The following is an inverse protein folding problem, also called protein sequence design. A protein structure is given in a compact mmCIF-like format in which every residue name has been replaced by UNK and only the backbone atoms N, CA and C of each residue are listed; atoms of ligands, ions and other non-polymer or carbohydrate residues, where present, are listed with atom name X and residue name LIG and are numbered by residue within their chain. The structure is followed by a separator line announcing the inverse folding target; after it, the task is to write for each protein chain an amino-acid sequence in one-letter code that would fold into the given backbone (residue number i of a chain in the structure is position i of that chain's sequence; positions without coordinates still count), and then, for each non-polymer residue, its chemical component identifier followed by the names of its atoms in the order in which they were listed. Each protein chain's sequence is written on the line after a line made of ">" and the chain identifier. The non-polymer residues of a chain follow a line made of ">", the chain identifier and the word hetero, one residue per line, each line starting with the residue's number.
data_IF_387412994379
#
_entry.id   IF_387412994379
#
_cell.length_a   1.000
_cell.length_b   1.000
_cell.length_c   1.000
_cell.angle_alpha   90.00
_cell.angle_beta   90.00
_cell.angle_gamma   90.00
#
_symmetry.space_group_name_H-M   'P 1'
#
loop_
_entity.id
_entity.type
_entity.pdbx_description
1 polymer ?
#
# COMPACT_ATOMS: atom_id res chain seq x y z
N UNK A 1 3.53 6.95 8.52
CA UNK A 1 3.41 4.91 8.85
C UNK A 1 2.82 4.18 8.10
N UNK A 2 1.64 3.72 8.90
CA UNK A 2 0.96 2.63 7.80
C UNK A 2 0.64 2.67 6.55
N UNK A 3 -0.45 4.02 6.57
CA UNK A 3 -0.61 4.56 5.17
C UNK A 3 0.58 4.76 4.02
N UNK A 4 1.31 5.33 4.74
CA UNK A 4 2.65 5.72 4.03
C UNK A 4 3.85 4.14 3.32
N UNK A 5 3.95 3.38 4.36
CA UNK A 5 4.21 2.49 4.46
C UNK A 5 3.60 1.38 3.19
N UNK A 6 2.44 1.50 3.11
CA UNK A 6 1.59 0.71 2.06
C UNK A 6 1.48 1.15 0.85
N UNK A 7 1.52 2.63 0.75
CA UNK A 7 1.48 2.97 -0.33
C UNK A 7 3.06 3.41 -1.21
N UNK A 8 4.16 3.08 -0.46
CA UNK A 8 5.32 3.19 -0.85
C UNK A 8 5.72 1.26 -1.33
N UNK A 9 4.70 0.52 -0.50
CA UNK A 9 4.76 -0.90 -1.26
C UNK A 9 4.04 -0.82 -2.38
N UNK A 10 2.94 -0.03 -2.54
CA UNK A 10 2.37 -0.51 -4.16
C UNK A 10 3.30 0.06 -5.09
N UNK A 11 3.75 1.15 -4.87
CA UNK A 11 4.85 2.24 -5.15
C UNK A 11 5.79 1.28 -6.28
N UNK A 12 6.91 0.51 -5.16
CA UNK A 12 7.64 -0.28 -5.45
C UNK A 12 7.65 -1.62 -6.29
N UNK A 13 5.98 -2.32 -6.03
CA UNK A 13 5.86 -3.08 -6.43
C UNK A 13 5.10 -2.47 -8.37
N UNK A 14 4.52 -1.06 -8.25
CA UNK A 14 4.78 -0.79 -10.27
C UNK A 14 6.21 -0.41 -10.85
N UNK A 15 7.14 0.08 -9.47
CA UNK A 15 8.36 0.42 -10.39
C UNK A 15 9.32 -0.95 -10.99
N UNK A 16 9.47 -1.92 -10.06
CA UNK A 16 10.06 -2.98 -10.57
C UNK A 16 9.31 -4.02 -11.03
N UNK A 17 10.31 -4.77 -12.02
CA UNK A 17 9.96 -5.93 -12.81
C UNK A 17 10.60 -7.43 -11.59
N UNK A 18 11.07 -7.19 -10.95
CA UNK A 18 11.94 -8.49 -10.03
C UNK A 18 11.78 -7.53 -8.53
N UNK A 19 11.38 -8.67 -7.74
CA UNK A 19 10.70 -8.26 -6.36
C UNK A 19 12.25 -8.91 -5.84
N UNK A 20 12.96 -8.20 -4.80
CA UNK A 20 14.14 -8.70 -3.71
C UNK A 20 13.55 -8.57 -2.82
N UNK A 21 14.16 -9.40 -1.66
CA UNK A 21 13.35 -8.67 0.20
C UNK A 21 14.67 -8.15 0.57
N UNK A 22 15.32 -7.79 -0.32
CA UNK A 22 17.18 -6.68 0.27
C UNK A 22 16.76 -5.56 0.06
N UNK A 23 16.03 -5.15 -1.35
CA UNK A 23 15.84 -4.22 -1.82
C UNK A 23 14.28 -3.64 -1.70
N UNK A 24 13.19 -4.57 -1.27
CA UNK A 24 12.30 -4.41 -0.33
C UNK A 24 12.50 -3.57 0.93
N UNK A 25 13.52 -4.10 1.49
CA UNK A 25 13.96 -3.78 3.04
C UNK A 25 14.05 -2.43 3.04
N UNK A 26 15.20 -2.40 2.18
CA UNK A 26 15.91 -0.65 2.22
C UNK A 26 14.84 0.17 1.61
N UNK A 27 14.22 0.01 0.83
CA UNK A 27 13.75 1.22 -0.29
C UNK A 27 11.92 1.50 0.73
N UNK A 28 11.44 0.48 1.13
CA UNK A 28 10.40 0.41 1.74
C UNK A 28 10.50 0.46 3.07
N UNK A 29 10.67 -0.56 3.98
CA UNK A 29 10.47 -0.84 5.47
C UNK A 29 11.81 0.15 5.88
N UNK A 30 13.28 0.41 5.66
CA UNK A 30 13.69 1.92 5.91
C UNK A 30 14.38 1.74 7.35
N UNK A 31 13.55 1.19 8.24
CA UNK A 31 14.10 1.28 9.42
C UNK A 31 14.62 -0.23 9.83
N UNK A 32 15.46 -0.19 10.64
CA UNK A 32 16.11 -1.60 10.71
C UNK A 32 15.89 -2.44 11.82
N UNK A 33 15.04 -1.37 12.61
CA UNK A 33 14.17 -2.27 14.09
C UNK A 33 13.05 -3.07 13.46
N UNK A 34 12.23 -2.55 12.48
CA UNK A 34 11.56 -2.92 11.37
C UNK A 34 11.43 -3.96 10.65
N UNK A 35 12.61 -3.84 9.78
CA UNK A 35 13.44 -4.88 8.96
C UNK A 35 13.50 -6.48 9.82
N UNK A 36 14.22 -6.04 11.23
CA UNK A 36 13.95 -7.46 12.11
C UNK A 36 12.63 -7.81 12.43
N UNK A 37 11.77 -7.24 12.78
CA UNK A 37 10.66 -7.52 12.78
C UNK A 37 9.68 -8.21 11.90
N UNK A 38 9.89 -7.62 10.51
CA UNK A 38 9.63 -8.22 9.57
C UNK A 38 9.58 -9.74 9.07
N UNK A 39 11.30 -9.89 9.31
CA UNK A 39 11.86 -11.04 8.55
C UNK A 39 11.37 -11.93 9.75
N UNK A 40 11.35 -11.71 11.33
CA UNK A 40 10.64 -12.51 12.35
C UNK A 40 9.00 -13.08 11.51
N UNK A 41 8.57 -12.28 11.35
CA UNK A 41 7.44 -12.50 10.73
C UNK A 41 7.08 -13.95 9.44
N UNK A 42 7.73 -13.08 8.58
CA UNK A 42 8.24 -13.78 7.77
C UNK A 42 8.55 -15.58 8.36
N UNK A 43 9.01 -15.56 8.92
CA UNK A 43 9.88 -16.78 9.45
C UNK A 43 8.99 -17.53 10.03
N UNK A 44 7.80 -16.99 10.49
CA UNK A 44 6.58 -17.67 11.46
C UNK A 44 5.64 -17.73 10.48
N UNK A 45 5.12 -17.27 9.51
CA UNK A 45 4.62 -17.20 8.47
C UNK A 45 4.56 -18.52 7.59
N UNK A 46 5.77 -18.35 7.62
CA UNK A 46 6.31 -19.66 6.57
C UNK A 46 6.36 -20.93 7.68
N UNK A 47 6.23 -21.16 8.67
CA UNK A 47 6.47 -22.34 9.48
C UNK A 47 4.70 -22.57 9.73
N UNK A 48 4.25 -21.46 9.80
CA UNK A 48 2.56 -21.54 10.33
C UNK A 48 1.72 -22.24 9.16
N UNK A 49 2.25 -22.18 8.02
CA UNK A 49 1.76 -22.17 6.70
C UNK A 49 2.13 -23.44 5.72
N UNK A 50 3.36 -23.63 6.44
CA UNK A 50 4.60 -25.03 5.78
C UNK A 50 4.58 -24.28 4.39
N UNK A 51 5.02 -23.25 4.14
CA UNK A 51 5.27 -22.56 3.07
C UNK A 51 6.46 -22.10 2.85
N UNK A 52 6.96 -21.90 1.53
CA UNK A 52 8.84 -20.94 1.45
C UNK A 52 8.03 -19.87 0.77
N UNK A 53 8.61 -18.55 1.25
CA UNK A 53 8.58 -17.36 0.66
C UNK A 53 10.05 -17.14 0.07
N UNK A 54 9.94 -17.16 -1.44
CA UNK A 54 11.00 -17.19 -2.25
C UNK A 54 12.09 -15.60 -1.56
N UNK A 55 12.98 -15.45 -1.80
CA UNK A 55 13.79 -13.76 -1.40
C UNK A 55 13.89 -13.29 -2.59
N UNK A 56 13.58 -13.94 -3.85
CA UNK A 56 13.86 -13.15 -5.23
C UNK A 56 12.48 -13.97 -6.37
N UNK A 57 11.92 -12.74 -6.96
CA UNK A 57 10.95 -13.67 -7.51
C UNK A 57 10.12 -12.24 -8.70
N UNK A 58 9.99 -12.94 -10.00
CA UNK A 58 9.11 -11.69 -10.85
C UNK A 58 8.15 -11.74 -10.75
N UNK A 59 7.84 -9.54 -10.62
CA UNK A 59 6.75 -9.02 -10.71
C UNK A 59 6.00 -9.57 -11.61
N UNK A 60 4.36 -9.88 -11.25
CA UNK A 60 3.23 -10.19 -11.87
C UNK A 60 2.75 -9.12 -12.04
N UNK A 61 2.69 -7.99 -13.07
CA UNK A 61 2.13 -7.18 -13.22
C UNK A 61 0.50 -7.04 -13.27
N UNK A 62 -0.11 -8.42 -13.69
CA UNK A 62 -1.31 -8.60 -13.75
C UNK A 62 -2.33 -8.24 -12.25
N UNK A 63 -1.12 -9.13 -11.35
CA UNK A 63 -1.19 -9.38 -10.02
C UNK A 63 -1.26 -7.88 -9.28
N UNK A 64 -0.30 -6.78 -9.64
CA UNK A 64 0.37 -5.55 -8.93
C UNK A 64 -1.40 -4.62 -9.61
N UNK A 65 -1.83 -4.89 -11.16
CA UNK A 65 -2.93 -4.32 -11.18
C UNK A 65 -4.19 -4.81 -10.90
N UNK A 66 -3.96 -5.99 -10.02
CA UNK A 66 -5.67 -6.29 -9.37
C UNK A 66 -5.55 -5.54 -7.88
N UNK A 67 -4.34 -5.90 -7.60
CA UNK A 67 -3.82 -5.32 -6.12
C UNK A 67 -4.28 -3.83 -5.30
N UNK A 68 -3.51 -2.91 -7.03
CA UNK A 68 -3.60 -1.63 -6.93
C UNK A 68 -5.23 -1.28 -7.20
N UNK A 69 -6.20 -2.12 -7.91
CA UNK A 69 -7.51 -1.50 -7.77
C UNK A 69 -8.33 -1.94 -6.94
N UNK A 70 -8.18 -2.92 -5.88
CA UNK A 70 -8.88 -3.25 -4.81
C UNK A 70 -8.32 -2.39 -3.41
N UNK A 71 -7.02 -1.52 -3.57
CA UNK A 71 -6.66 -0.68 -2.61
C UNK A 71 -7.17 0.55 -3.14
N UNK A 72 -7.38 1.14 -3.82
CA UNK A 72 -7.83 2.27 -4.18
C UNK A 72 -9.32 2.94 -3.63
N UNK A 73 -10.10 1.60 -3.46
CA UNK A 73 -11.47 1.82 -3.28
C UNK A 73 -12.13 2.10 -2.12
N UNK A 74 -11.67 2.45 -0.62
CA UNK A 74 -11.95 3.16 0.59
C UNK A 74 -10.69 3.51 1.24
N UNK A 75 -11.39 5.00 1.36
CA UNK A 75 -11.03 5.46 2.61
C UNK A 75 -11.97 6.21 3.72
N UNK A 76 -11.29 5.50 5.07
CA UNK A 76 -12.23 5.43 6.29
C UNK A 76 -11.91 6.67 6.87
N UNK A 77 -12.97 7.49 7.42
CA UNK A 77 -12.96 8.20 8.19
C UNK A 77 -13.92 8.01 9.46
N UNK A 78 -12.62 7.85 10.55
CA UNK A 78 -13.09 8.20 12.12
C UNK A 78 -14.89 6.93 12.23
N UNK A 79 -14.82 5.91 11.80
CA UNK A 79 -16.24 5.23 11.41
C UNK A 79 -17.32 6.12 11.33
N UNK A 80 -17.44 7.21 10.91
CA UNK A 80 -18.45 8.27 10.34
C UNK A 80 -18.71 7.66 8.92
N UNK A 81 -17.62 7.65 8.36
CA UNK A 81 -17.78 7.78 7.06
C UNK A 81 -17.08 6.86 6.52
N UNK A 82 -17.17 6.55 5.07
CA UNK A 82 -16.74 5.40 4.17
C UNK A 82 -16.19 5.88 2.83
N UNK A 83 -15.17 6.86 2.07
CA UNK A 83 -15.49 7.23 0.94
C UNK A 83 -15.27 5.87 -0.15
N UNK A 84 -16.29 5.72 -1.24
CA UNK A 84 -15.45 5.10 -1.95
C UNK A 84 -15.27 5.02 -3.29
N UNK A 85 -13.50 5.44 -3.67
CA UNK A 85 -12.64 6.03 -4.56
C UNK A 85 -12.58 5.02 -5.80
N UNK A 86 -13.76 4.80 -6.80
CA UNK A 86 -13.38 3.84 -7.56
C UNK A 86 -12.60 4.88 -8.60
N UNK A 87 -11.89 5.75 -8.85
CA UNK A 87 -11.08 6.62 -9.66
C UNK A 87 -10.23 6.76 -9.52
N UNK A 88 -9.45 7.85 -9.97
CA UNK A 88 -8.39 8.49 -10.26
C UNK A 88 -8.12 9.34 -9.14
N UNK A 89 -7.17 8.98 -8.03
CA UNK A 89 -6.90 9.60 -6.48
C UNK A 89 -6.27 11.17 -6.83
N UNK A 90 -5.59 11.54 -8.19
CA UNK A 90 -5.41 12.87 -8.25
C UNK A 90 -6.27 14.01 -7.91
N UNK A 91 -7.68 13.23 -8.63
CA UNK A 91 -8.72 14.52 -7.79
C UNK A 91 -9.74 14.19 -6.38
N UNK A 92 -8.52 13.95 -5.74
CA UNK A 92 -8.85 13.61 -4.06
C UNK A 92 -7.74 14.55 -3.56
N UNK A 93 -8.20 15.42 -2.87
CA UNK A 93 -6.93 16.63 -2.20
C UNK A 93 -7.34 16.01 -0.45
N UNK A 94 -6.05 16.22 0.27
CA UNK A 94 -6.36 15.67 1.63
C UNK A 94 -6.13 17.30 1.95
N UNK A 95 -6.14 17.73 3.08
CA UNK A 95 -6.07 18.80 3.72
C UNK A 95 -6.36 19.12 5.61
N UNK A 96 -6.06 19.90 6.00
CA UNK A 96 -6.36 20.48 7.27
C UNK A 96 -6.85 21.59 7.58
N UNK A 97 -7.84 22.14 8.32
CA UNK A 97 -8.14 23.64 8.54
C UNK A 97 -8.88 23.64 10.47
N UNK A 98 -9.25 24.55 10.52
CA UNK A 98 -9.45 24.76 11.85
C UNK A 98 -10.56 23.86 12.48
N UNK A 99 -11.51 23.12 11.57
CA UNK A 99 -12.23 22.08 12.07
C UNK A 99 -11.97 20.62 11.99
N UNK A 100 -10.65 20.33 11.64
CA UNK A 100 -9.78 19.08 11.88
C UNK A 100 -9.56 19.00 9.85
N UNK A 101 -8.91 17.57 10.09
CA UNK A 101 -8.61 17.22 8.54
C UNK A 101 -9.98 17.04 7.91
N UNK A 102 -9.62 16.86 6.43
CA UNK A 102 -10.55 16.86 5.03
C UNK A 102 -10.07 16.45 4.34
N UNK A 103 -11.21 16.19 3.20
CA UNK A 103 -10.43 15.46 1.58
C UNK A 103 -11.36 16.30 1.21
N UNK A 104 -11.32 17.03 -0.09
CA UNK A 104 -12.16 17.58 -1.31
C UNK A 104 -11.89 16.75 -2.30
N UNK A 105 -13.13 16.34 -3.26
CA UNK A 105 -13.25 15.58 -4.54
C UNK A 105 -13.66 16.78 -5.56
N UNK A 106 -12.52 16.60 -6.56
CA UNK A 106 -12.31 17.26 -7.74
C UNK A 106 -13.77 16.37 -9.02
N UNK A 107 -14.74 17.04 -9.64
CA UNK A 107 -14.83 16.38 -10.51
C UNK A 107 -15.07 17.64 -12.00
N UNK A 108 -15.30 16.50 -12.99
CA UNK A 108 -15.40 17.15 -14.52
C UNK A 108 -16.26 17.43 -15.09
N UNK A 109 -17.19 16.09 -15.05
CA UNK A 109 -18.50 15.90 -15.55
C UNK A 109 -19.64 15.20 -14.84
N UNK A 110 -20.72 15.44 -14.75
CA UNK A 110 -22.48 14.97 -13.62
C UNK A 110 -22.72 14.14 -14.45
N UNK A 111 -23.23 13.59 -14.45
CA UNK A 111 -24.63 12.49 -15.17
C UNK A 111 -25.17 12.00 -14.21
#
# INVERSE_FOLDING_TARGET
>A
DQAELLNDTMSYFQAQDNFSLEDFSQKVIRQPEVVESFTRFKQEYEQERDIRIEEEFDISDAAVKRQTRSYKSVIKLDRNFHIYVHGNRNLIEQGEDEKGKFYKVYYENEE
#
